data_IF_328423134519
#
_entry.id   IF_328423134519
#
_cell.length_a   1.000
_cell.length_b   1.000
_cell.length_c   1.000
_cell.angle_alpha   90.00
_cell.angle_beta   90.00
_cell.angle_gamma   90.00
#
_symmetry.space_group_name_H-M   'P 1'
#
loop_
_entity.id
_entity.type
_entity.pdbx_description
1 polymer ?
#
# COMPACT_ATOMS: atom_id res chain seq x y z
N UNK A 1 -3.73 -19.26 2.31
CA UNK A 1 -4.96 -19.13 3.34
C UNK A 1 -6.31 -19.85 2.48
N UNK A 2 -7.01 -20.28 3.24
CA UNK A 2 -8.64 -20.31 2.44
C UNK A 2 -9.19 -19.24 1.85
N UNK A 3 -9.04 -17.96 2.60
CA UNK A 3 -9.86 -17.05 2.70
C UNK A 3 -8.87 -15.64 2.13
N UNK A 4 -8.59 -16.17 0.57
CA UNK A 4 -8.16 -14.78 -0.07
C UNK A 4 -8.73 -13.95 -0.01
N UNK A 5 -8.18 -12.68 -0.90
CA UNK A 5 -8.90 -11.11 -1.35
C UNK A 5 -9.49 -11.90 -2.43
N UNK A 6 -8.88 -12.62 -3.60
CA UNK A 6 -9.98 -12.90 -4.40
C UNK A 6 -11.12 -13.91 -4.17
N UNK A 7 -10.80 -14.82 -3.17
CA UNK A 7 -12.02 -15.49 -2.72
C UNK A 7 -13.30 -14.45 -2.38
N UNK A 8 -13.38 -13.59 -1.81
CA UNK A 8 -13.70 -12.11 -1.16
C UNK A 8 -14.60 -11.52 -1.97
N UNK A 9 -13.28 -11.16 -3.73
CA UNK A 9 -13.89 -10.68 -4.44
C UNK A 9 -15.28 -11.62 -5.25
N UNK A 10 -15.07 -12.40 -4.95
CA UNK A 10 -15.88 -13.57 -5.79
C UNK A 10 -17.04 -13.42 -5.26
N UNK A 11 -17.08 -13.74 -3.75
CA UNK A 11 -18.44 -13.81 -3.28
C UNK A 11 -18.71 -12.88 -3.31
N UNK A 12 -18.20 -11.44 -3.50
CA UNK A 12 -18.94 -10.14 -3.68
C UNK A 12 -19.69 -9.96 -4.88
N UNK A 13 -19.34 -10.69 -5.78
CA UNK A 13 -20.39 -10.83 -6.98
C UNK A 13 -21.19 -11.51 -7.08
N UNK A 14 -21.00 -12.62 -6.60
CA UNK A 14 -22.03 -13.79 -6.40
C UNK A 14 -22.95 -13.33 -5.70
N UNK A 15 -22.65 -13.01 -4.24
CA UNK A 15 -24.02 -12.64 -3.28
C UNK A 15 -23.31 -11.98 -2.56
N UNK A 16 -23.62 -10.68 -2.67
CA UNK A 16 -23.09 -9.45 -2.11
C UNK A 16 -23.73 -9.59 0.01
N UNK A 17 -24.67 -10.01 -0.11
CA UNK A 17 -25.30 -10.50 1.37
C UNK A 17 -23.94 -11.38 2.29
N UNK A 18 -23.71 -12.49 1.63
CA UNK A 18 -22.89 -13.88 2.01
C UNK A 18 -21.60 -12.85 2.10
N UNK A 19 -21.68 -12.08 1.02
CA UNK A 19 -19.79 -12.05 1.20
C UNK A 19 -19.70 -10.71 2.56
N UNK A 20 -20.71 -9.79 3.01
CA UNK A 20 -20.76 -8.87 4.21
C UNK A 20 -20.65 -9.47 4.86
N UNK A 21 -21.65 -10.51 5.47
CA UNK A 21 -21.70 -11.49 6.69
C UNK A 21 -19.97 -11.77 6.83
N UNK A 22 -19.63 -12.86 5.73
CA UNK A 22 -18.46 -13.81 5.96
C UNK A 22 -17.18 -12.75 5.80
N UNK A 23 -17.04 -11.39 5.30
CA UNK A 23 -15.93 -10.75 5.44
C UNK A 23 -16.10 -9.68 6.78
N UNK A 24 -17.31 -9.62 7.41
CA UNK A 24 -17.36 -9.19 8.63
C UNK A 24 -16.71 -10.11 9.60
N UNK A 25 -16.93 -11.42 9.62
CA UNK A 25 -16.96 -12.10 10.52
C UNK A 25 -15.34 -12.43 10.70
N UNK A 26 -14.84 -12.17 9.00
CA UNK A 26 -13.07 -12.60 8.87
C UNK A 26 -12.03 -11.54 9.42
N UNK A 27 -12.61 -9.85 8.97
CA UNK A 27 -12.13 -9.00 9.28
C UNK A 27 -12.17 -8.98 11.08
N UNK A 28 -13.09 -9.26 11.91
CA UNK A 28 -13.40 -9.55 13.20
C UNK A 28 -12.39 -10.22 13.84
N UNK A 29 -12.35 -11.26 13.69
CA UNK A 29 -11.21 -12.37 13.90
C UNK A 29 -10.23 -12.14 13.70
N UNK A 30 -9.69 -11.77 12.31
CA UNK A 30 -8.48 -11.19 12.50
C UNK A 30 -8.04 -10.07 13.35
N UNK A 31 -9.06 -9.01 13.23
CA UNK A 31 -8.77 -8.05 14.26
C UNK A 31 -8.33 -8.76 16.00
N UNK A 32 -9.28 -9.13 16.18
CA UNK A 32 -9.21 -9.60 17.07
C UNK A 32 -7.89 -10.41 17.31
N UNK A 33 -7.29 -11.91 16.94
CA UNK A 33 -5.94 -11.69 16.52
C UNK A 33 -4.56 -10.84 16.80
N UNK A 34 -4.65 -9.73 16.16
CA UNK A 34 -3.77 -8.64 15.41
C UNK A 34 -3.67 -8.36 17.30
N UNK A 35 -4.98 -7.97 17.89
CA UNK A 35 -4.97 -6.60 19.21
C UNK A 35 -4.47 -7.84 19.93
N UNK A 36 -4.78 -9.26 20.59
CA UNK A 36 -3.75 -9.51 21.01
C UNK A 36 -2.91 -10.03 20.91
N UNK A 37 -2.24 -10.10 19.91
CA UNK A 37 -0.50 -9.79 20.00
C UNK A 37 0.08 -8.15 20.38
N UNK A 38 -0.96 -7.25 20.63
CA UNK A 38 -0.29 -5.95 20.46
C UNK A 38 -0.24 -5.74 18.94
N UNK A 39 -0.83 -5.83 18.51
CA UNK A 39 -0.89 -5.73 16.84
C UNK A 39 -1.69 -4.19 16.43
N UNK A 40 -2.13 -2.75 16.48
CA UNK A 40 -2.79 -2.14 16.01
C UNK A 40 -3.15 -1.62 14.62
N UNK A 41 -1.92 -2.25 13.65
CA UNK A 41 -1.93 -1.52 12.12
C UNK A 41 -2.11 -2.99 11.70
N UNK A 42 -2.46 -2.52 10.49
CA UNK A 42 -2.78 -4.35 9.74
C UNK A 42 -2.51 -3.33 7.89
N UNK A 43 -1.75 -4.13 7.44
CA UNK A 43 -0.89 -4.07 5.73
C UNK A 43 -1.98 -4.19 4.83
N UNK A 44 -3.35 -3.08 4.75
CA UNK A 44 -4.26 -3.78 4.58
C UNK A 44 -5.65 -2.79 3.55
N UNK A 45 -6.01 -2.98 3.11
CA UNK A 45 -6.18 -3.53 1.94
C UNK A 45 -5.23 -3.67 0.33
N UNK A 46 -4.99 -4.72 -0.37
CA UNK A 46 -4.28 -4.68 -1.48
C UNK A 46 -5.29 -3.68 -2.49
N UNK A 47 -5.42 -2.29 -2.89
CA UNK A 47 -5.94 -2.15 -3.82
C UNK A 47 -5.69 -1.95 -5.47
N UNK A 48 -4.73 -3.30 -5.55
CA UNK A 48 -3.63 -3.62 -7.14
C UNK A 48 -4.74 -4.11 -7.64
N UNK A 49 -4.97 -4.04 -8.83
CA UNK A 49 -5.98 -4.55 -9.79
C UNK A 49 -5.07 -5.98 -10.04
N UNK A 50 -5.70 -7.16 -10.35
CA UNK A 50 -5.26 -8.03 -10.58
C UNK A 50 -5.53 -8.69 -12.28
N UNK A 51 -4.20 -8.71 -12.56
CA UNK A 51 -4.14 -9.29 -14.21
C UNK A 51 -3.68 -10.13 -14.69
N UNK A 52 -4.10 -11.14 -15.52
CA UNK A 52 -4.20 -12.36 -16.09
C UNK A 52 -2.60 -11.75 -16.43
N UNK A 53 -1.90 -11.19 -17.26
CA UNK A 53 -1.19 -11.09 -18.10
C UNK A 53 0.59 -10.64 -16.89
N UNK A 54 0.18 -10.51 -15.86
CA UNK A 54 1.44 -10.11 -15.12
C UNK A 54 2.11 -10.81 -13.68
N UNK A 55 3.07 -10.35 -13.68
CA UNK A 55 3.49 -11.75 -12.41
C UNK A 55 2.44 -11.60 -10.75
N UNK A 56 2.62 -12.98 -10.84
CA UNK A 56 1.81 -13.77 -9.88
C UNK A 56 1.51 -13.24 -8.31
N UNK A 57 2.70 -12.07 -8.14
CA UNK A 57 3.32 -11.45 -6.85
C UNK A 57 1.75 -10.82 -6.14
N UNK A 58 0.86 -9.97 -6.92
CA UNK A 58 -0.33 -9.83 -6.34
C UNK A 58 -1.38 -11.00 -6.49
N UNK A 59 -1.37 -11.77 -7.47
CA UNK A 59 -2.56 -12.76 -7.44
C UNK A 59 -3.73 -12.90 -6.63
N UNK A 60 -3.74 -13.84 -6.00
CA UNK A 60 -5.31 -14.17 -5.22
C UNK A 60 -5.30 -12.75 -4.02
N UNK A 61 -4.10 -12.41 -3.92
CA UNK A 61 -4.41 -10.76 -2.98
C UNK A 61 -4.88 -9.56 -3.10
N UNK A 62 -4.77 -9.82 -4.48
CA UNK A 62 -6.21 -8.60 -5.32
C UNK A 62 -7.79 -9.31 -5.41
N UNK A 63 -8.65 -8.36 -4.87
CA UNK A 63 -9.62 -8.93 -4.56
C UNK A 63 -10.51 -8.86 -6.28
N UNK A 64 -10.01 -8.59 -7.27
CA UNK A 64 -10.89 -8.49 -8.39
C UNK A 64 -9.79 -8.06 -9.75
N UNK A 65 -9.99 -8.59 -11.16
CA UNK A 65 -10.08 -7.96 -11.77
C UNK A 65 -10.78 -6.54 -12.53
N UNK A 66 -12.01 -6.36 -11.83
CA UNK A 66 -12.34 -4.94 -11.92
C UNK A 66 -11.79 -3.80 -10.86
N UNK A 67 -11.90 -2.53 -11.51
CA UNK A 67 -11.25 -2.15 -10.62
C UNK A 67 -12.23 -1.60 -9.65
N UNK A 68 -13.70 -1.34 -10.35
CA UNK A 68 -14.56 -0.90 -9.04
C UNK A 68 -15.07 -1.70 -8.22
N UNK A 69 -14.73 -3.35 -8.29
CA UNK A 69 -14.87 -4.56 -6.98
C UNK A 69 -13.60 -3.79 -6.19
N UNK A 70 -12.36 -3.66 -6.56
CA UNK A 70 -11.27 -3.50 -5.79
C UNK A 70 -11.55 -1.87 -5.06
N UNK A 71 -12.01 -1.40 -5.15
CA UNK A 71 -12.51 0.02 -4.64
C UNK A 71 -13.68 -0.18 -3.96
N UNK A 72 -14.86 -0.91 -3.83
CA UNK A 72 -15.48 -0.86 -3.37
C UNK A 72 -15.66 -1.72 -2.01
N UNK A 73 -14.84 -3.13 -1.96
CA UNK A 73 -14.39 -3.92 -1.28
C UNK A 73 -12.79 -3.42 -0.63
N UNK A 74 -12.66 -2.23 -1.00
CA UNK A 74 -11.00 -1.65 -0.46
C UNK A 74 -11.20 -0.55 0.48
N UNK A 75 -12.94 0.07 0.23
CA UNK A 75 -13.21 0.79 1.22
C UNK A 75 -14.03 0.16 2.58
N UNK A 76 -14.89 -0.83 2.12
CA UNK A 76 -15.43 -2.23 3.08
C UNK A 76 -14.40 -2.20 4.53
N UNK A 77 -13.44 -3.22 3.29
CA UNK A 77 -11.77 -3.66 4.14
C UNK A 77 -11.61 -2.69 5.07
N UNK A 78 -11.48 -1.15 4.74
CA UNK A 78 -10.73 -0.07 5.85
C UNK A 78 -11.82 0.14 6.74
N UNK A 79 -13.17 0.29 6.47
CA UNK A 79 -14.12 0.61 7.28
C UNK A 79 -14.36 -0.52 8.82
N UNK A 80 -14.50 -1.60 8.21
CA UNK A 80 -14.41 -2.63 9.08
C UNK A 80 -13.22 -3.00 9.89
N UNK A 81 -12.25 -2.28 9.37
CA UNK A 81 -10.83 -2.94 10.40
C UNK A 81 -10.69 -1.57 11.27
N UNK A 82 -10.95 -0.67 10.75
CA UNK A 82 -11.38 0.92 12.17
C UNK A 82 -12.44 0.95 12.82
N UNK A 83 -13.29 0.05 12.68
CA UNK A 83 -14.61 -0.46 13.45
C UNK A 83 -13.88 -1.41 14.38
N UNK A 84 -13.09 -2.00 14.54
CA UNK A 84 -12.74 -3.10 14.61
C UNK A 84 -11.18 -2.61 15.84
N UNK A 85 -10.70 -1.23 15.43
CA UNK A 85 -10.02 -0.28 16.47
C UNK A 85 -8.36 -1.13 15.96
N UNK A 86 -8.14 -1.20 14.57
CA UNK A 86 -6.97 -1.47 13.96
C UNK A 86 -7.20 -1.05 13.11
N UNK A 87 -5.68 0.15 12.52
CA UNK A 87 -5.77 1.05 11.73
C UNK A 87 -5.05 0.46 10.27
N UNK A 88 -5.40 0.98 9.08
CA UNK A 88 -5.23 0.24 8.06
C UNK A 88 -4.04 1.13 7.37
N UNK A 89 -3.27 0.24 6.25
CA UNK A 89 -1.83 0.80 5.05
C UNK A 89 -2.50 -0.16 3.64
N UNK A 90 -3.43 0.89 3.05
CA UNK A 90 -3.47 0.48 1.67
C UNK A 90 -2.33 0.96 0.72
N UNK A 91 -2.67 -0.42 -0.19
CA UNK A 91 -1.31 -1.10 -1.09
C UNK A 91 -1.17 -1.15 -2.39
N UNK A 92 -0.39 -1.38 -2.80
CA UNK A 92 0.63 -0.79 -3.06
C UNK A 92 0.46 0.20 -4.01
N UNK A 93 0.26 1.26 -3.47
CA UNK A 93 0.42 3.23 -4.20
C UNK A 93 1.45 3.44 -5.33
N UNK A 94 1.08 3.90 -6.09
CA UNK A 94 -0.45 3.97 -6.92
C UNK A 94 -0.97 2.75 -7.63
N UNK A 95 -0.57 1.65 -7.86
CA UNK A 95 -0.96 0.89 -8.27
C UNK A 95 0.46 -0.68 -8.86
N UNK A 96 0.35 -1.51 -8.36
CA UNK A 96 1.29 -2.76 -8.74
C UNK A 96 0.77 -3.94 -9.63
N UNK A 97 -0.35 -3.89 -10.21
CA UNK A 97 -1.22 -4.58 -10.52
C UNK A 97 -0.76 -4.98 -11.88
N UNK A 98 0.14 -4.08 -12.90
CA UNK A 98 0.70 -4.45 -13.78
C UNK A 98 1.81 -4.83 -13.83
N UNK A 99 2.61 -5.02 -12.82
CA UNK A 99 4.09 -5.37 -12.54
C UNK A 99 3.93 -6.90 -13.33
N UNK A 100 5.39 -6.75 -14.01
CA UNK A 100 5.82 -8.38 -15.08
C UNK A 100 6.57 -9.14 -14.28
N UNK A 101 7.26 -8.34 -13.18
CA UNK A 101 8.47 -9.30 -12.59
C UNK A 101 8.00 -8.97 -10.48
N UNK A 102 9.13 -9.61 -9.60
CA UNK A 102 8.39 -9.64 -8.43
C UNK A 102 9.17 -8.45 -8.25
N UNK A 103 9.18 -7.78 -7.32
CA UNK A 103 9.29 -6.42 -6.95
C UNK A 103 10.64 -6.57 -5.23
N UNK A 104 10.47 -7.77 -5.11
CA UNK A 104 11.60 -8.60 -4.09
C UNK A 104 12.78 -9.04 -4.82
N UNK A 105 12.97 -9.22 -6.48
CA UNK A 105 13.71 -9.66 -6.68
C UNK A 105 14.42 -8.89 -7.60
N UNK A 106 13.50 -7.95 -8.58
CA UNK A 106 14.16 -6.70 -9.58
C UNK A 106 13.04 -5.50 -9.33
N UNK A 107 13.36 -4.33 -10.08
CA UNK A 107 12.60 -2.90 -10.31
C UNK A 107 11.75 -3.74 -11.44
N UNK A 108 10.30 -3.63 -11.12
CA UNK A 108 9.54 -4.64 -12.19
C UNK A 108 9.60 -2.79 -12.81
N UNK A 109 9.27 -2.75 -14.05
CA UNK A 109 9.13 -1.71 -15.05
C UNK A 109 7.20 -1.37 -15.65
N UNK A 110 7.23 -0.52 -15.55
CA UNK A 110 5.61 -0.28 -15.84
C UNK A 110 5.73 0.98 -17.21
N UNK A 111 5.41 0.55 -18.46
CA UNK A 111 5.50 1.29 -19.44
C UNK A 111 3.88 1.84 -19.99
N UNK A 112 2.84 1.56 -19.12
CA UNK A 112 1.85 2.17 -19.52
C UNK A 112 1.84 4.01 -19.42
N UNK A 113 1.32 4.50 -20.27
CA UNK A 113 0.79 5.99 -20.61
C UNK A 113 0.02 6.77 -19.55
N UNK A 114 0.14 7.46 -18.93
CA UNK A 114 -0.10 8.09 -17.71
C UNK A 114 -1.94 8.51 -18.00
N UNK A 115 -2.08 8.40 -19.08
CA UNK A 115 -3.21 8.34 -18.74
C UNK A 115 -4.48 7.46 -19.04
N UNK A 116 -3.90 5.96 -19.15
CA UNK A 116 -4.48 4.69 -18.77
C UNK A 116 -4.47 4.12 -17.26
N UNK A 117 -2.95 4.68 -16.81
CA UNK A 117 -2.83 4.52 -15.38
C UNK A 117 -3.47 5.55 -14.26
N UNK A 118 -4.19 6.75 -14.80
CA UNK A 118 -5.28 7.48 -14.24
C UNK A 118 -6.51 7.15 -14.36
N UNK A 119 -6.93 6.60 -15.37
CA UNK A 119 -7.90 5.66 -15.80
C UNK A 119 -8.66 4.52 -15.59
N UNK A 120 -7.13 3.67 -15.24
CA UNK A 120 -7.52 2.21 -14.13
C UNK A 120 -6.72 2.29 -13.06
N UNK A 121 -4.91 1.65 -12.80
CA UNK A 121 -4.85 1.25 -11.53
C UNK A 121 -4.64 2.32 -10.69
N UNK A 122 -4.83 3.54 -10.59
CA UNK A 122 -4.55 4.78 -9.76
C UNK A 122 -6.10 5.01 -9.28
N UNK A 123 -6.94 4.92 -10.15
CA UNK A 123 -8.27 5.12 -9.27
C UNK A 123 -8.30 4.48 -8.45
N UNK A 124 -8.24 2.88 -8.07
CA UNK A 124 -8.51 2.02 -6.64
C UNK A 124 -8.25 2.71 -5.57
N UNK A 125 -7.16 3.90 -5.94
CA UNK A 125 -6.57 4.60 -4.62
C UNK A 125 -7.25 5.84 -4.53
N UNK A 126 -8.16 6.65 -5.05
CA UNK A 126 -9.50 7.56 -4.87
C UNK A 126 -10.18 7.45 -3.63
N UNK A 127 -10.03 8.59 -3.01
CA UNK A 127 -11.34 8.57 -2.21
C UNK A 127 -11.09 7.83 -0.75
N UNK A 128 -9.83 7.24 -0.07
CA UNK A 128 -9.82 6.32 0.54
C UNK A 128 -9.78 7.05 2.07
N UNK A 129 -10.01 6.53 3.01
CA UNK A 129 -10.32 7.09 4.75
C UNK A 129 -9.02 6.13 5.10
N UNK A 130 -8.12 5.45 4.89
CA UNK A 130 -6.88 5.27 5.23
C UNK A 130 -5.97 6.18 5.38
N UNK A 131 -5.40 6.27 6.66
CA UNK A 131 -4.30 7.41 7.14
C UNK A 131 -3.15 6.67 6.64
N UNK A 132 -2.81 5.63 6.02
CA UNK A 132 -1.49 4.91 5.85
C UNK A 132 -1.63 4.61 4.30
N UNK A 133 -0.90 5.06 3.88
CA UNK A 133 -0.83 4.49 2.07
C UNK A 133 0.93 4.14 1.52
N UNK A 134 0.95 2.83 1.79
CA UNK A 134 2.29 2.02 1.01
C UNK A 134 2.68 2.20 -0.16
N UNK A 135 3.93 2.51 -0.60
CA UNK A 135 4.40 2.76 -2.10
C UNK A 135 5.05 1.34 -2.30
N UNK A 136 4.43 0.96 -3.51
CA UNK A 136 5.45 0.18 -3.99
C UNK A 136 6.53 0.19 -4.80
N UNK A 137 7.75 -0.83 -5.10
CA UNK A 137 8.86 -0.67 -5.84
C UNK A 137 8.60 -0.65 -7.05
N UNK A 138 7.95 0.37 -8.01
CA UNK A 138 7.91 0.29 -8.98
C UNK A 138 8.27 1.22 -10.32
N UNK A 139 8.90 1.06 -11.32
CA UNK A 139 9.62 1.92 -12.09
C UNK A 139 8.21 3.05 -13.11
N UNK A 140 7.60 3.24 -13.41
CA UNK A 140 7.06 4.05 -14.20
C UNK A 140 7.39 4.83 -15.20
N UNK A 141 7.71 4.00 -16.48
CA UNK A 141 9.14 4.61 -17.59
C UNK A 141 8.50 5.84 -17.92
N UNK A 142 7.18 5.94 -18.34
CA UNK A 142 6.74 6.97 -19.13
C UNK A 142 6.57 8.33 -18.46
N UNK A 143 6.34 7.74 -17.00
CA UNK A 143 6.81 9.54 -16.19
C UNK A 143 7.63 9.78 -15.49
N UNK A 144 8.60 8.65 -15.00
CA UNK A 144 9.61 9.00 -14.28
C UNK A 144 10.91 7.81 -14.71
N UNK A 145 11.79 8.29 -15.90
CA UNK A 145 12.25 7.10 -16.41
C UNK A 145 14.01 6.59 -15.54
N UNK A 146 13.83 6.84 -14.59
CA UNK A 146 14.80 6.59 -13.35
C UNK A 146 14.43 6.16 -12.45
N UNK A 147 13.65 6.68 -11.10
CA UNK A 147 13.58 6.49 -9.92
C UNK A 147 12.30 5.70 -9.97
N UNK A 148 12.56 4.78 -9.42
CA UNK A 148 11.03 3.92 -8.34
C UNK A 148 9.98 5.13 -8.06
N UNK A 149 9.21 4.74 -7.61
CA UNK A 149 7.77 5.31 -7.04
C UNK A 149 8.38 6.06 -6.06
N UNK A 150 9.21 4.77 -4.89
CA UNK A 150 9.05 5.69 -3.72
C UNK A 150 10.46 6.34 -3.54
N UNK A 151 11.30 6.70 -4.67
CA UNK A 151 12.37 7.46 -4.76
C UNK A 151 11.71 8.88 -5.78
N UNK A 152 10.83 8.82 -6.45
CA UNK A 152 10.24 9.66 -7.59
C UNK A 152 9.24 10.87 -7.35
N UNK A 153 9.69 12.00 -7.22
CA UNK A 153 9.24 13.38 -6.72
C UNK A 153 7.82 13.38 -7.64
N UNK A 154 7.99 12.78 -9.02
CA UNK A 154 6.77 13.10 -9.71
C UNK A 154 5.72 12.11 -9.53
N UNK A 155 5.93 10.83 -9.24
CA UNK A 155 4.87 9.88 -8.59
C UNK A 155 4.75 10.45 -7.65
N UNK A 156 4.97 10.71 -6.44
CA UNK A 156 4.88 11.27 -5.34
C UNK A 156 3.82 12.59 -5.20
N UNK A 157 4.23 13.48 -6.46
CA UNK A 157 3.37 14.64 -6.64
C UNK A 157 1.51 13.89 -7.32
N UNK A 158 1.97 12.90 -8.18
CA UNK A 158 0.49 12.78 -8.86
C UNK A 158 -0.16 12.12 -7.39
N UNK A 159 0.42 10.96 -7.09
CA UNK A 159 -0.09 10.42 -5.61
C UNK A 159 -0.81 11.31 -4.82
N UNK A 160 0.04 12.70 -4.71
CA UNK A 160 -0.60 13.93 -3.94
C UNK A 160 -1.77 15.07 -4.66
N UNK A 161 -1.89 15.05 -5.78
CA UNK A 161 -2.49 16.04 -6.65
C UNK A 161 -3.56 15.05 -7.48
N UNK A 162 -2.87 14.06 -8.46
CA UNK A 162 -4.27 13.56 -8.97
C UNK A 162 -5.14 12.34 -8.31
N UNK A 163 -4.40 11.45 -7.06
CA UNK A 163 -4.92 10.42 -6.78
C UNK A 163 -5.57 11.25 -5.29
N UNK A 164 -5.32 12.31 -5.32
CA UNK A 164 -5.83 12.94 -3.97
C UNK A 164 -5.50 12.59 -2.61
N UNK A 165 -4.55 11.36 -2.22
CA UNK A 165 -4.59 11.10 -1.04
C UNK A 165 -3.40 12.06 -0.05
N UNK A 166 -4.19 12.62 0.86
CA UNK A 166 -3.50 13.79 1.69
C UNK A 166 -2.88 13.23 3.15
N UNK A 167 -2.56 11.68 2.67
CA UNK A 167 -2.26 11.03 4.28
C UNK A 167 -0.72 11.01 4.53
N UNK A 168 -0.64 10.06 5.42
CA UNK A 168 1.02 9.76 5.43
C UNK A 168 1.06 8.46 4.14
N UNK A 169 2.22 8.61 4.10
CA UNK A 169 2.75 7.90 2.72
C UNK A 169 4.30 7.25 3.54
N UNK A 170 3.83 5.99 3.65
CA UNK A 170 5.04 5.15 3.83
C UNK A 170 5.56 4.43 2.75
N UNK A 171 7.05 4.08 2.69
CA UNK A 171 7.73 2.72 1.78
C UNK A 171 7.18 1.57 1.65
N UNK A 172 7.43 0.74 0.57
CA UNK A 172 7.35 -0.41 1.01
C UNK A 172 9.24 -0.98 1.75
N UNK A 173 9.17 -2.16 1.97
CA UNK A 173 10.77 -2.53 2.80
C UNK A 173 11.71 -2.09 1.44
N UNK A 174 12.95 -1.00 2.31
CA UNK A 174 13.67 -0.30 1.71
C UNK A 174 14.56 -1.94 1.43
N UNK A 175 14.84 -2.84 1.97
CA UNK A 175 15.83 -4.30 1.82
C UNK A 175 15.48 -4.54 0.86
N UNK A 176 14.35 -4.50 -0.05
CA UNK A 176 13.98 -5.03 -1.34
C UNK A 176 14.84 -4.94 -2.26
N UNK A 177 15.61 -5.83 -3.02
CA UNK A 177 16.40 -5.78 -4.38
C UNK A 177 15.77 -5.40 -5.38
N UNK A 178 14.22 -4.83 -5.25
CA UNK A 178 14.24 -3.67 -6.52
C UNK A 178 14.58 -2.20 -6.41
N UNK A 179 15.36 -2.16 -5.40
CA UNK A 179 16.09 -0.62 -4.88
C UNK A 179 17.76 -0.62 -5.09
N UNK A 180 18.14 -0.07 -5.80
CA UNK A 180 19.87 -0.44 -6.63
C UNK A 180 20.75 0.36 -5.09
N UNK A 181 20.09 1.66 -4.66
CA UNK A 181 20.68 2.15 -3.96
C UNK A 181 21.36 1.86 -2.43
N UNK A 182 22.62 2.19 -1.80
CA UNK A 182 23.49 1.91 -0.45
C UNK A 182 21.98 2.33 0.51
N UNK A 183 21.23 1.36 1.54
CA UNK A 183 20.13 1.49 2.09
C UNK A 183 20.08 2.69 2.76
N UNK A 184 20.98 3.50 3.09
CA UNK A 184 21.37 5.40 3.45
C UNK A 184 20.69 6.00 2.60
N UNK A 185 21.18 5.89 1.37
CA UNK A 185 20.45 6.43 0.24
C UNK A 185 19.37 6.31 0.09
N UNK A 186 18.74 5.22 -0.10
CA UNK A 186 17.28 4.73 -0.33
C UNK A 186 16.39 5.75 0.44
N UNK A 187 16.92 5.40 1.99
CA UNK A 187 16.00 6.18 3.21
C UNK A 187 16.14 7.61 2.54
N UNK A 188 16.84 8.43 2.51
CA UNK A 188 17.40 9.80 1.85
C UNK A 188 16.26 10.22 0.92
N UNK A 189 16.42 9.41 -0.29
CA UNK A 189 15.54 9.09 -1.43
C UNK A 189 14.59 9.37 -1.37
N UNK A 190 14.05 8.58 -0.27
CA UNK A 190 12.67 8.11 -0.16
C UNK A 190 11.98 9.90 0.49
N UNK A 191 12.72 10.19 1.50
CA UNK A 191 11.92 11.45 2.41
C UNK A 191 12.19 12.46 0.77
N UNK A 192 13.10 12.31 0.29
CA UNK A 192 13.25 13.90 -0.69
C UNK A 192 12.65 13.59 -1.73
N UNK A 193 11.97 12.14 -1.35
CA UNK A 193 10.56 12.49 -3.28
C UNK A 193 9.34 12.50 -2.13
N UNK A 194 9.52 12.95 -0.66
CA UNK A 194 7.69 13.10 -0.18
C UNK A 194 7.22 11.91 -0.10
N UNK A 195 8.27 10.85 0.69
CA UNK A 195 7.40 9.87 1.65
C UNK A 195 7.65 10.51 3.33
N UNK A 196 6.44 10.35 4.02
CA UNK A 196 6.56 10.99 5.44
C UNK A 196 7.12 9.76 6.38
N UNK A 197 7.21 7.96 6.03
CA UNK A 197 7.65 7.12 6.96
C UNK A 197 8.57 5.99 5.86
N UNK A 198 9.35 5.51 6.45
CA UNK A 198 10.45 4.53 5.99
C UNK A 198 9.64 3.56 6.32
N UNK A 199 9.93 2.10 6.01
CA UNK A 199 10.06 0.81 6.27
C UNK A 199 11.12 0.23 6.48
N UNK A 200 11.65 -0.85 7.31
CA UNK A 200 12.67 -1.83 7.35
C UNK A 200 11.99 -3.07 7.72
N UNK A 201 12.76 -3.87 7.25
CA UNK A 201 11.90 -4.95 7.96
C UNK A 201 12.98 -6.46 8.38
N UNK A 202 14.34 -6.48 8.21
CA UNK A 202 15.02 -7.79 8.44
C UNK A 202 15.35 -7.76 9.68
N UNK A 203 15.14 -6.69 10.46
CA UNK A 203 15.31 -6.87 12.15
C UNK A 203 16.84 -6.79 12.12
N UNK A 204 18.31 -6.22 11.21
CA UNK A 204 19.46 -6.34 11.28
C UNK A 204 19.73 -4.74 12.33
N UNK A 205 20.21 -5.01 13.50
CA UNK A 205 20.36 -3.49 14.16
C UNK A 205 21.29 -2.78 13.50
N UNK A 206 22.30 -3.13 12.98
CA UNK A 206 23.43 -2.17 12.27
C UNK A 206 22.46 -1.48 10.98
N UNK A 207 21.60 -1.96 10.16
CA UNK A 207 20.60 -1.50 9.33
C UNK A 207 19.87 -0.43 9.79
N UNK A 208 19.56 -0.80 10.79
CA UNK A 208 18.15 -0.25 11.86
C UNK A 208 18.43 1.16 11.79
N UNK A 209 19.99 1.23 12.76
CA UNK A 209 20.83 2.43 12.88
C UNK A 209 20.99 3.31 12.13
N UNK A 210 21.10 2.58 11.18
CA UNK A 210 21.80 3.64 9.42
C UNK A 210 20.24 4.11 9.08
N UNK A 211 18.82 3.30 9.40
CA UNK A 211 18.13 4.03 8.90
C UNK A 211 17.17 5.28 9.70
N UNK A 212 17.48 4.96 10.92
CA UNK A 212 17.47 6.10 12.43
C UNK A 212 18.26 7.22 11.78
N UNK A 213 19.38 7.12 11.97
CA UNK A 213 20.32 8.19 11.72
C UNK A 213 20.24 9.04 10.33
N UNK A 214 19.55 8.32 8.92
CA UNK A 214 19.54 9.32 7.97
C UNK A 214 17.68 9.44 7.64
N UNK A 215 16.74 9.45 9.05
CA UNK A 215 15.54 9.68 8.84
C UNK A 215 15.55 11.27 9.45
N UNK A 216 14.52 11.83 8.79
CA UNK A 216 14.48 13.46 9.52
C UNK A 216 13.62 13.45 10.64
N UNK A 217 13.70 14.47 11.62
CA UNK A 217 12.92 15.12 12.64
C UNK A 217 11.69 15.09 12.01
N UNK A 218 10.66 14.55 13.16
CA UNK A 218 8.98 14.45 13.07
C UNK A 218 8.66 15.69 12.68
N UNK A 219 8.26 15.76 11.97
CA UNK A 219 7.03 17.51 11.76
C UNK A 219 5.97 17.48 12.31
N UNK A 220 5.21 18.48 12.45
CA UNK A 220 3.67 18.75 12.29
C UNK A 220 2.58 18.24 11.53
N UNK A 221 3.21 17.84 10.38
CA UNK A 221 1.84 16.77 9.66
C UNK A 221 2.15 15.84 9.97
N UNK A 222 3.49 14.86 10.57
CA UNK A 222 3.68 13.52 11.04
C UNK A 222 3.07 13.22 12.07
N UNK A 223 3.29 14.31 13.17
CA UNK A 223 2.33 14.42 14.68
C UNK A 223 0.65 14.80 14.38
N UNK A 224 0.54 15.53 13.70
CA UNK A 224 -1.16 15.69 13.25
C UNK A 224 -1.88 13.78 13.25
N UNK A 225 -1.01 13.41 11.85
CA UNK A 225 -1.42 12.37 11.20
C UNK A 225 -1.50 11.02 12.39
N UNK A 226 -0.45 10.70 13.14
CA UNK A 226 -0.42 9.95 13.90
C UNK A 226 -1.25 10.50 15.19
N UNK A 227 -1.60 11.19 15.75
CA UNK A 227 -2.55 11.13 16.79
C UNK A 227 -4.10 11.20 16.33
N UNK A 228 -4.30 10.97 14.98
CA UNK A 228 -5.43 11.00 13.94
C UNK A 228 -5.91 9.30 14.04
N UNK A 229 -4.46 8.83 13.72
CA UNK A 229 -4.40 7.06 13.68
C UNK A 229 -4.56 6.67 15.14
N UNK A 230 -3.88 7.17 15.89
CA UNK A 230 -4.55 6.91 17.96
C UNK A 230 -5.92 6.95 18.24
N UNK A 231 -6.29 7.80 17.85
CA UNK A 231 -8.37 8.15 18.07
C UNK A 231 -9.10 6.65 17.40
N UNK A 232 -8.10 5.97 16.41
CA UNK A 232 -8.32 4.43 15.36
C UNK A 232 -8.72 3.22 16.24
N UNK A 233 -7.13 3.64 17.19
CA UNK A 233 -6.71 2.35 17.28
C UNK A 233 -6.79 2.31 19.02
N UNK A 234 -7.46 3.48 19.91
CA UNK A 234 -8.09 3.48 21.48
C UNK A 234 -8.94 3.25 20.91
#
# INVERSE_FOLDING_TARGET
>A
SIFTAKYFGDLYKINNKKFETYFSVYVKQISYLLRTLGININSVPVLDIRRFKSHNIIGDRSYSSDKRVVSKIGNICIEKFHSNRIATIIKHIPGHGLAKSDSHKKLPIINNKIAYLLKNDFQTFKKKKSLLAMTGHLLYKNIDQTNATTHSKKIIKIIRKKIGFKNLIITDDLSMKALKYSLKKNVRKSFLAGCNLVLHCNGILKEMLIVAKNSPKIDKFIIKKTSQLSRIIS
#
